data_IF_873935915664
#
_entry.id   IF_873935915664
#
_cell.length_a   1.000
_cell.length_b   1.000
_cell.length_c   1.000
_cell.angle_alpha   90.00
_cell.angle_beta   90.00
_cell.angle_gamma   90.00
#
_symmetry.space_group_name_H-M   'P 1'
#
loop_
_entity.id
_entity.type
_entity.pdbx_description
1 polymer ?
#
# COMPACT_ATOMS: atom_id res chain seq x y z
N UNK A 1 6.52 9.65 -28.58
CA UNK A 1 5.98 8.90 -27.30
C UNK A 1 5.09 10.16 -27.11
N UNK A 2 4.13 9.24 -27.76
CA UNK A 2 2.65 9.40 -28.00
C UNK A 2 1.76 9.69 -26.50
N UNK A 3 0.96 10.65 -26.40
CA UNK A 3 0.23 11.10 -25.49
C UNK A 3 -0.13 10.43 -24.63
N UNK A 4 -0.73 8.99 -25.02
CA UNK A 4 -1.35 7.71 -24.72
C UNK A 4 -0.32 7.20 -23.89
N UNK A 5 0.85 7.11 -24.08
CA UNK A 5 2.00 6.17 -23.89
C UNK A 5 2.48 6.77 -22.69
N UNK A 6 2.82 8.47 -22.24
CA UNK A 6 3.10 9.31 -21.41
C UNK A 6 2.54 9.07 -20.33
N UNK A 7 0.71 8.84 -20.64
CA UNK A 7 -0.14 8.71 -19.22
C UNK A 7 0.22 7.48 -18.98
N UNK A 8 0.39 6.52 -19.67
CA UNK A 8 0.41 4.89 -19.23
C UNK A 8 1.63 4.60 -18.67
N UNK A 9 2.80 5.77 -18.73
CA UNK A 9 3.95 5.32 -18.25
C UNK A 9 3.83 5.82 -17.03
N UNK A 10 3.17 6.77 -17.06
CA UNK A 10 2.88 7.61 -15.72
C UNK A 10 2.42 7.09 -14.26
N UNK A 11 1.20 6.24 -15.14
CA UNK A 11 0.15 5.50 -14.45
C UNK A 11 1.00 4.13 -13.73
N UNK A 12 1.62 3.23 -14.18
CA UNK A 12 2.41 2.13 -14.44
C UNK A 12 3.58 2.63 -13.53
N UNK A 13 4.26 3.55 -13.46
CA UNK A 13 5.71 3.62 -13.07
C UNK A 13 5.92 4.35 -11.63
N UNK A 14 4.44 5.57 -12.01
CA UNK A 14 5.05 6.97 -10.97
C UNK A 14 3.60 6.48 -10.23
N UNK A 15 2.45 6.34 -10.38
CA UNK A 15 1.33 6.44 -9.71
C UNK A 15 1.11 5.12 -8.59
N UNK A 16 1.13 4.17 -9.24
CA UNK A 16 1.34 2.90 -8.59
C UNK A 16 2.44 2.51 -7.80
N UNK A 17 3.91 2.91 -7.61
CA UNK A 17 4.70 3.11 -6.98
C UNK A 17 4.80 3.71 -5.89
N UNK A 18 4.26 5.41 -6.09
CA UNK A 18 3.71 5.95 -5.72
C UNK A 18 3.19 6.11 -4.47
N UNK A 19 1.90 5.03 -5.09
CA UNK A 19 0.77 4.58 -3.53
C UNK A 19 1.55 3.73 -2.45
N UNK A 20 1.94 2.99 -3.11
CA UNK A 20 3.02 1.93 -1.95
C UNK A 20 3.68 2.38 -1.40
N UNK A 21 5.11 3.19 -2.08
CA UNK A 21 6.01 4.20 -1.19
C UNK A 21 4.89 4.84 -0.42
N UNK A 22 3.83 5.75 -0.55
CA UNK A 22 3.08 6.71 0.31
C UNK A 22 2.84 5.47 1.84
N UNK A 23 2.44 4.27 1.24
CA UNK A 23 1.53 3.11 2.34
C UNK A 23 2.66 3.12 3.66
N UNK A 24 4.11 2.78 2.69
CA UNK A 24 4.86 2.79 3.63
C UNK A 24 5.41 3.39 4.09
N UNK A 25 5.74 4.45 3.74
CA UNK A 25 5.80 6.25 4.60
C UNK A 25 5.11 6.65 5.36
N UNK A 26 3.65 6.01 5.59
CA UNK A 26 2.56 6.23 6.67
C UNK A 26 3.00 4.90 7.66
N UNK A 27 3.14 4.20 7.21
CA UNK A 27 3.85 3.11 8.26
C UNK A 27 5.18 3.65 9.24
N UNK A 28 6.14 4.16 8.67
CA UNK A 28 6.59 4.92 9.42
C UNK A 28 6.99 5.92 10.59
N UNK A 29 5.44 7.15 9.63
CA UNK A 29 4.98 8.41 10.29
C UNK A 29 4.05 7.98 11.65
N UNK A 30 3.39 6.31 11.44
CA UNK A 30 2.81 6.15 12.89
C UNK A 30 3.56 5.73 14.06
N UNK A 31 5.35 5.13 13.75
CA UNK A 31 6.00 5.01 14.68
C UNK A 31 6.70 5.93 15.01
N UNK A 32 6.59 6.74 14.54
CA UNK A 32 7.30 8.53 14.62
C UNK A 32 6.45 9.13 15.66
N UNK A 33 5.23 8.93 15.86
CA UNK A 33 4.30 9.99 16.09
C UNK A 33 3.74 8.82 17.68
N UNK A 34 4.08 7.52 17.88
CA UNK A 34 3.83 6.78 18.83
C UNK A 34 4.29 7.79 20.30
N UNK A 35 3.83 8.19 21.15
CA UNK A 35 3.81 8.35 22.35
C UNK A 35 5.16 7.71 23.23
N UNK A 36 3.95 6.35 23.58
CA UNK A 36 4.22 5.48 24.79
C UNK A 36 5.40 4.78 24.18
N UNK A 37 6.56 4.38 25.11
CA UNK A 37 7.96 2.93 24.91
C UNK A 37 7.41 1.87 24.09
N UNK A 38 6.10 1.78 25.05
CA UNK A 38 5.96 -0.01 24.90
C UNK A 38 4.92 0.31 23.34
N UNK A 39 4.26 1.11 22.99
CA UNK A 39 3.52 1.19 21.65
C UNK A 39 4.88 1.58 20.15
N UNK A 40 5.41 2.22 20.85
CA UNK A 40 6.87 2.29 19.73
C UNK A 40 7.43 1.19 19.31
N UNK A 41 7.80 0.14 20.43
CA UNK A 41 8.52 -0.85 20.89
C UNK A 41 7.56 -1.66 19.41
N UNK A 42 6.14 -1.97 19.98
CA UNK A 42 5.08 -2.92 18.73
C UNK A 42 5.54 -2.76 17.75
N UNK A 43 5.19 -1.45 17.63
CA UNK A 43 4.86 -0.74 16.06
C UNK A 43 6.92 -0.74 15.51
N UNK A 44 7.67 -0.63 15.67
CA UNK A 44 8.86 -1.14 15.49
C UNK A 44 9.14 -2.21 15.09
N UNK A 45 8.31 -3.53 16.10
CA UNK A 45 8.37 -5.20 15.70
C UNK A 45 7.75 -5.20 14.27
N UNK A 46 6.71 -4.44 14.44
CA UNK A 46 5.42 -4.59 13.13
C UNK A 46 6.60 -3.99 11.74
N UNK A 47 7.29 -3.27 11.27
CA UNK A 47 7.93 -3.25 10.54
C UNK A 47 8.89 -4.46 9.75
N UNK A 48 9.70 -4.68 11.05
CA UNK A 48 10.64 -5.80 10.67
C UNK A 48 9.67 -7.43 10.87
N UNK A 49 8.78 -7.76 11.32
CA UNK A 49 7.62 -8.86 11.23
C UNK A 49 7.12 -8.50 9.17
N UNK A 50 7.18 -6.98 9.27
CA UNK A 50 6.50 -6.89 7.66
C UNK A 50 7.73 -7.00 6.66
N UNK A 51 9.09 -6.94 6.86
CA UNK A 51 10.12 -7.08 6.29
C UNK A 51 10.35 -8.66 6.30
N UNK A 52 10.04 -9.18 7.53
CA UNK A 52 10.53 -10.87 7.01
C UNK A 52 9.24 -11.37 6.33
N UNK A 53 8.30 -10.89 6.51
CA UNK A 53 7.01 -11.52 5.86
C UNK A 53 7.20 -11.08 4.24
N UNK A 54 7.47 -9.81 3.72
CA UNK A 54 8.22 -9.42 2.49
C UNK A 54 9.26 -10.76 2.18
N UNK A 55 10.33 -11.24 2.75
CA UNK A 55 11.16 -12.14 2.29
C UNK A 55 10.65 -13.58 2.55
N UNK A 56 9.88 -14.00 3.62
CA UNK A 56 8.98 -15.19 2.99
C UNK A 56 8.43 -15.00 1.90
N UNK A 57 7.68 -14.50 1.56
CA UNK A 57 7.05 -14.00 0.56
C UNK A 57 8.04 -13.92 -0.73
N UNK A 58 8.94 -13.65 -0.67
CA UNK A 58 9.64 -13.66 -2.02
C UNK A 58 10.27 -14.91 -2.18
N UNK A 59 10.66 -15.54 -1.44
CA UNK A 59 11.17 -16.77 -1.04
C UNK A 59 10.27 -18.13 -1.96
N UNK A 60 8.97 -17.86 -1.50
CA UNK A 60 7.92 -18.60 -1.96
C UNK A 60 7.32 -17.89 -3.64
N UNK A 61 7.95 -16.97 -3.99
CA UNK A 61 7.25 -16.75 -5.57
C UNK A 61 8.54 -16.52 -6.55
N UNK A 62 9.79 -17.54 -6.15
CA UNK A 62 11.08 -16.99 -6.80
C UNK A 62 10.67 -17.92 -7.83
N UNK A 63 9.98 -19.11 -8.20
CA UNK A 63 9.47 -19.81 -9.25
C UNK A 63 8.48 -19.20 -10.38
N UNK A 64 7.86 -18.10 -10.05
CA UNK A 64 6.78 -16.85 -10.72
C UNK A 64 7.40 -16.16 -11.18
N UNK A 65 8.90 -15.65 -10.80
CA UNK A 65 9.68 -14.44 -11.00
C UNK A 65 9.82 -14.17 -12.08
N UNK A 66 10.03 -13.29 -12.98
CA UNK A 66 9.85 -12.86 -14.07
C UNK A 66 10.97 -11.11 -13.71
N UNK A 67 11.64 -11.06 -15.00
CA UNK A 67 12.42 -9.70 -14.93
C UNK A 67 11.17 -8.86 -15.65
N UNK A 68 11.11 -7.82 -15.08
CA UNK A 68 9.99 -6.28 -15.15
C UNK A 68 10.28 -6.27 -16.65
N UNK A 69 9.42 -6.36 -17.57
CA UNK A 69 9.45 -5.69 -19.03
C UNK A 69 8.75 -4.21 -18.64
N UNK A 70 9.46 -3.44 -18.54
CA UNK A 70 9.53 -2.00 -18.89
C UNK A 70 8.94 -1.18 -20.04
N UNK A 71 8.30 -2.10 -21.36
CA UNK A 71 8.12 -2.08 -22.43
C UNK A 71 6.51 -2.16 -22.70
N UNK A 72 5.54 -2.42 -21.68
CA UNK A 72 4.55 -2.55 -22.03
C UNK A 72 3.82 -0.83 -21.80
N UNK A 73 3.23 -0.89 -23.05
CA UNK A 73 2.88 0.62 -23.78
C UNK A 73 0.90 0.40 -23.39
N UNK A 74 0.38 -0.92 -23.51
CA UNK A 74 -0.96 -0.80 -23.56
C UNK A 74 -1.80 -1.08 -21.57
N UNK A 75 -2.44 -0.15 -20.97
CA UNK A 75 -2.99 -0.55 -20.27
C UNK A 75 -4.02 -1.56 -20.10
N UNK A 76 -4.17 -2.84 -19.22
CA UNK A 76 -5.02 -3.81 -18.93
C UNK A 76 -6.26 -3.03 -19.68
N UNK A 77 -7.32 -3.74 -19.30
CA UNK A 77 -8.84 -3.61 -19.89
C UNK A 77 -9.44 -3.18 -18.06
N UNK A 78 -10.14 -2.23 -18.10
CA UNK A 78 -10.67 -1.82 -16.43
C UNK A 78 -11.15 -2.84 -15.35
N UNK A 79 -10.46 -3.60 -14.04
CA UNK A 79 -11.12 -4.56 -13.47
C UNK A 79 -11.74 -3.84 -12.31
N UNK A 80 -13.55 -3.45 -12.46
CA UNK A 80 -13.93 -3.13 -11.53
C UNK A 80 -14.05 -3.56 -10.25
N UNK A 81 -14.07 -5.10 -10.02
CA UNK A 81 -13.99 -5.59 -9.08
C UNK A 81 -12.47 -5.52 -7.89
N UNK A 82 -11.68 -5.01 -8.75
CA UNK A 82 -9.93 -4.90 -7.99
C UNK A 82 -10.00 -3.73 -7.61
N UNK A 83 -10.69 -2.65 -8.41
CA UNK A 83 -11.17 -1.19 -8.01
C UNK A 83 -11.74 -1.09 -7.02
N UNK A 84 -12.83 -2.11 -6.82
CA UNK A 84 -13.91 -1.52 -5.78
C UNK A 84 -13.32 -2.53 -4.41
N UNK A 85 -12.65 -3.29 -4.13
CA UNK A 85 -11.63 -4.15 -3.11
C UNK A 85 -10.53 -2.87 -2.87
N UNK A 86 -9.77 -2.77 -3.59
CA UNK A 86 -9.36 -1.69 -3.56
C UNK A 86 -9.57 -0.43 -2.71
N UNK A 87 -10.51 0.06 -3.00
CA UNK A 87 -11.64 1.49 -2.95
C UNK A 87 -12.09 1.16 -1.47
N UNK A 88 -12.62 -0.17 -1.18
CA UNK A 88 -12.77 -0.34 0.46
C UNK A 88 -11.76 -0.50 1.28
N UNK A 89 -10.67 -1.26 0.72
CA UNK A 89 -9.63 -1.11 1.82
C UNK A 89 -9.04 0.13 2.11
N UNK A 90 -8.50 0.85 1.36
CA UNK A 90 -8.45 2.31 1.19
C UNK A 90 -9.14 3.16 2.17
N UNK A 91 -10.63 3.28 2.20
CA UNK A 91 -11.70 3.96 2.70
C UNK A 91 -11.02 3.42 4.09
N UNK A 92 -11.42 1.80 4.50
CA UNK A 92 -11.34 1.41 6.40
C UNK A 92 -10.17 1.30 6.33
N UNK A 93 -9.18 1.34 5.68
CA UNK A 93 -7.94 1.15 6.65
C UNK A 93 -7.49 2.37 7.39
N UNK A 94 -7.81 3.97 6.82
CA UNK A 94 -7.86 5.07 7.10
C UNK A 94 -8.44 4.88 8.72
N UNK A 95 -9.62 4.64 8.61
CA UNK A 95 -10.79 4.63 10.02
C UNK A 95 -10.28 3.31 10.86
N UNK A 96 -9.53 2.71 10.14
CA UNK A 96 -9.15 1.12 11.47
C UNK A 96 -7.71 1.87 12.24
N UNK A 97 -6.80 2.12 11.00
CA UNK A 97 -5.79 3.02 11.86
C UNK A 97 -6.23 4.08 12.66
N UNK A 98 -6.74 4.76 12.83
CA UNK A 98 -6.97 6.15 13.90
C UNK A 98 -7.75 5.18 14.86
N UNK A 99 -8.44 3.58 14.89
CA UNK A 99 -8.92 3.54 16.18
C UNK A 99 -7.76 2.38 17.12
N UNK A 100 -6.77 2.10 16.18
CA UNK A 100 -5.65 0.93 16.44
C UNK A 100 -4.32 1.55 16.91
N UNK A 101 -4.11 2.97 16.47
CA UNK A 101 -2.93 3.60 16.32
C UNK A 101 -2.84 3.95 18.20
N UNK A 102 -4.01 4.31 19.02
CA UNK A 102 -3.83 4.88 20.47
C UNK A 102 -3.73 2.99 21.28
N UNK A 103 -4.15 2.33 20.82
CA UNK A 103 -4.00 0.81 21.42
C UNK A 103 -2.22 -0.02 21.42
N UNK A 104 -1.94 -0.89 21.78
CA UNK A 104 -1.17 -1.92 21.78
C UNK A 104 -1.30 -2.35 20.68
N UNK A 105 -2.28 -2.67 19.66
CA UNK A 105 -2.32 -3.36 17.80
C UNK A 105 -1.68 -2.55 17.51
N UNK A 106 -1.24 -1.09 17.61
CA UNK A 106 -0.38 -0.36 16.98
C UNK A 106 0.40 -1.58 15.89
N UNK A 107 1.15 -2.08 16.21
CA UNK A 107 2.29 -3.22 15.90
C UNK A 107 1.63 -3.76 14.69
N UNK A 108 0.26 -4.55 14.53
CA UNK A 108 -0.22 -5.24 13.93
C UNK A 108 -0.49 -4.43 12.68
N UNK A 109 -1.17 -3.20 12.94
CA UNK A 109 -1.48 -2.05 12.09
C UNK A 109 0.12 -1.56 11.05
N UNK A 110 1.12 -1.41 11.39
CA UNK A 110 2.58 -1.44 11.20
C UNK A 110 2.88 -2.54 10.31
N UNK A 111 2.70 -3.28 10.79
CA UNK A 111 2.79 -4.70 10.15
C UNK A 111 2.28 -4.81 8.97
N UNK A 112 1.25 -4.80 8.94
CA UNK A 112 -0.24 -5.29 7.89
C UNK A 112 0.37 -3.99 6.35
N UNK A 113 0.75 -2.44 7.09
CA UNK A 113 0.66 -1.69 6.43
C UNK A 113 2.35 -1.81 5.55
N UNK A 114 3.54 -2.26 6.27
CA UNK A 114 4.80 -2.61 5.42
C UNK A 114 4.59 -3.95 4.74
N UNK A 115 3.85 -4.75 5.00
CA UNK A 115 3.79 -6.34 4.13
C UNK A 115 3.07 -5.87 3.55
N UNK A 116 1.62 -4.89 3.23
CA UNK A 116 1.12 -4.79 1.75
C UNK A 116 1.96 -3.98 1.44
N UNK A 117 2.51 -2.80 1.14
CA UNK A 117 3.12 -1.89 0.71
C UNK A 117 4.48 -2.72 -0.31
N UNK A 118 5.21 -3.45 0.57
CA UNK A 118 5.92 -3.72 0.33
C UNK A 118 6.16 -5.31 -0.58
N UNK A 119 5.28 -6.23 -0.18
CA UNK A 119 4.93 -7.02 -0.85
C UNK A 119 3.99 -6.95 -1.94
N UNK A 120 3.20 -5.92 -2.17
CA UNK A 120 1.96 -5.07 -3.50
C UNK A 120 3.25 -4.60 -4.59
N UNK A 121 4.06 -3.58 -4.02
CA UNK A 121 4.72 -3.62 -4.96
C UNK A 121 6.02 -4.65 -5.08
N UNK A 122 6.50 -5.36 -4.94
CA UNK A 122 7.30 -6.26 -5.48
C UNK A 122 6.48 -7.47 -6.49
N UNK A 123 5.34 -7.93 -5.64
CA UNK A 123 4.40 -8.18 -6.80
C UNK A 123 4.26 -7.80 -8.13
N UNK A 124 3.78 -5.98 -7.49
CA UNK A 124 3.41 -5.70 -9.23
C UNK A 124 4.56 -5.20 -10.19
N UNK A 125 5.94 -5.26 -9.60
CA UNK A 125 6.94 -5.07 -10.54
C UNK A 125 7.15 -6.32 -11.33
N UNK A 126 7.06 -7.57 -10.27
CA UNK A 126 8.18 -9.53 -10.64
C UNK A 126 6.80 -9.88 -10.86
N UNK A 127 5.99 -10.03 -10.92
CA UNK A 127 4.84 -10.73 -11.10
C UNK A 127 3.53 -10.20 -11.83
N UNK A 128 3.82 -10.76 -13.30
CA UNK A 128 3.01 -10.25 -14.84
C UNK A 128 1.73 -10.48 -14.79
N UNK A 129 1.81 -11.45 -13.85
CA UNK A 129 -0.08 -11.68 -14.04
C UNK A 129 -0.87 -11.43 -12.97
N UNK A 130 -0.11 -10.60 -11.89
CA UNK A 130 -0.49 -10.09 -10.76
C UNK A 130 -0.62 -8.25 -11.47
N UNK A 131 0.05 -7.98 -12.23
CA UNK A 131 0.22 -6.48 -12.04
C UNK A 131 -1.22 -5.49 -12.65
N UNK A 132 -2.31 -6.27 -13.44
CA UNK A 132 -3.63 -5.79 -13.93
C UNK A 132 -4.44 -5.63 -12.31
N UNK A 133 -4.42 -6.45 -11.61
CA UNK A 133 -5.11 -6.66 -10.45
C UNK A 133 -4.89 -5.32 -9.63
N UNK A 134 -3.17 -5.06 -9.56
CA UNK A 134 -2.55 -4.92 -8.74
C UNK A 134 -2.86 -3.31 -8.80
N UNK A 135 -2.63 -2.95 -10.19
CA UNK A 135 -3.23 -1.86 -10.21
C UNK A 135 -4.06 -1.19 -10.32
N UNK A 136 -5.30 -1.58 -10.67
CA UNK A 136 -6.65 -1.46 -10.09
C UNK A 136 -6.90 -1.21 -8.52
N UNK A 137 -6.53 -2.01 -8.04
CA UNK A 137 -6.54 -2.34 -6.40
C UNK A 137 -5.91 -0.98 -5.83
N UNK A 138 -4.51 -0.87 -6.15
CA UNK A 138 -3.73 0.32 -5.94
C UNK A 138 -4.14 1.42 -6.03
N UNK A 139 -4.82 1.88 -6.91
CA UNK A 139 -5.76 3.20 -7.74
C UNK A 139 -7.38 3.16 -6.73
N UNK A 140 -7.89 1.93 -6.38
CA UNK A 140 -8.45 2.03 -6.12
C UNK A 140 -8.12 2.60 -4.56
N UNK A 141 -7.66 1.62 -3.55
CA UNK A 141 -7.12 2.15 -2.42
C UNK A 141 -6.53 3.79 -2.27
N UNK A 142 -6.12 3.84 -3.52
CA UNK A 142 -5.52 5.90 -2.82
C UNK A 142 -6.66 6.52 -2.80
N UNK A 143 -7.86 6.53 -3.90
CA UNK A 143 -9.14 6.71 -4.22
C UNK A 143 -9.63 6.74 -3.13
N UNK A 144 -10.00 5.46 -2.24
CA UNK A 144 -10.75 5.21 -1.13
C UNK A 144 -10.03 6.04 -0.09
N UNK A 145 -8.78 6.02 0.07
CA UNK A 145 -8.16 6.88 1.39
C UNK A 145 -8.35 8.30 1.36
N UNK A 146 -7.90 8.81 0.00
CA UNK A 146 -8.50 10.06 0.10
C UNK A 146 -10.49 10.47 -0.01
N UNK A 147 -11.17 9.06 -0.49
CA UNK A 147 -12.53 9.70 0.18
C UNK A 147 -12.27 9.34 1.44
N UNK A 148 -12.23 8.47 2.21
CA UNK A 148 -12.42 8.47 3.54
C UNK A 148 -11.92 9.77 4.48
N UNK A 149 -10.82 10.73 4.24
CA UNK A 149 -9.86 11.63 4.51
C UNK A 149 -11.17 13.01 4.10
N UNK A 150 -11.94 12.98 2.76
CA UNK A 150 -13.00 14.26 2.77
C UNK A 150 -13.93 14.05 3.09
N UNK A 151 -14.44 12.83 3.54
CA UNK A 151 -15.59 12.44 3.97
C UNK A 151 -15.49 12.67 5.64
N UNK A 152 -14.91 12.22 6.45
CA UNK A 152 -14.20 12.40 8.07
C UNK A 152 -12.95 13.13 8.26
N UNK A 153 -12.92 14.43 7.63
CA UNK A 153 -12.03 14.82 7.61
C UNK A 153 -11.53 14.84 9.28
N UNK A 154 -12.12 14.72 10.28
CA UNK A 154 -11.62 14.15 11.82
C UNK A 154 -10.77 13.14 11.74
N UNK A 155 -10.85 11.94 11.29
CA UNK A 155 -9.67 11.12 11.16
C UNK A 155 -8.39 11.80 11.18
N UNK A 156 -7.93 12.73 10.58
CA UNK A 156 -6.83 13.12 11.30
C UNK A 156 -6.35 14.14 11.83
N UNK A 157 -7.41 14.57 12.62
CA UNK A 157 -7.10 15.34 13.32
C UNK A 157 -6.25 14.57 14.93
N UNK A 158 -6.97 13.79 14.78
CA UNK A 158 -5.90 12.51 16.13
C UNK A 158 -4.96 12.20 16.06
N UNK A 159 -4.06 11.89 14.35
CA UNK A 159 -3.35 11.12 14.02
C UNK A 159 -2.01 12.58 14.07
N UNK A 160 -1.96 13.68 14.20
CA UNK A 160 -1.53 14.62 13.91
C UNK A 160 -1.22 15.64 14.93
N UNK A 161 -1.87 15.51 15.97
CA UNK A 161 -1.79 16.59 16.89
C UNK A 161 -1.50 15.73 18.50
#
# INVERSE_FOLDING_TARGET
>A
MDMKEIITLTLLWVCVPGVYAAMFVFALLIIARTVSGEQRTSAKAGIWAGIIALVAYMIAKVDIFREPLFTQTILPPMDYAAAGIGFAAGFLIIGIVRFLVPTRLVGAVVLLLVAASTIGLYSYVFIESMRPALLYITLGFGFGAFAHIIVIPASLRGLWT
#
